data_IF_181810344842
#
_entry.id   IF_181810344842
#
_cell.length_a   1.000
_cell.length_b   1.000
_cell.length_c   1.000
_cell.angle_alpha   90.00
_cell.angle_beta   90.00
_cell.angle_gamma   90.00
#
_symmetry.space_group_name_H-M   'P 1'
#
loop_
_entity.id
_entity.type
_entity.pdbx_description
1 polymer ?
#
# COMPACT_ATOMS: atom_id res chain seq x y z
N UNK A 1 3.20 9.41 3.38
CA UNK A 1 4.36 9.71 3.41
C UNK A 1 4.74 9.93 4.05
N UNK A 2 6.63 9.01 4.92
CA UNK A 2 6.99 9.43 5.98
C UNK A 2 8.26 10.26 5.71
N UNK A 3 8.44 10.70 6.62
CA UNK A 3 9.72 12.18 6.48
C UNK A 3 11.28 10.89 6.18
N UNK A 4 11.50 9.88 6.62
CA UNK A 4 12.25 8.90 6.55
C UNK A 4 12.73 8.28 5.27
N UNK A 5 11.99 9.14 3.72
CA UNK A 5 11.73 8.40 2.47
C UNK A 5 10.98 7.44 2.37
N UNK A 6 10.53 6.85 3.48
CA UNK A 6 9.58 5.86 3.06
C UNK A 6 8.34 6.03 2.88
N UNK A 7 7.24 5.25 2.26
CA UNK A 7 6.01 5.28 2.01
C UNK A 7 5.13 3.96 2.81
N UNK A 8 4.74 4.52 3.77
CA UNK A 8 3.03 3.67 4.12
C UNK A 8 2.22 3.86 3.56
N UNK A 9 1.34 2.45 3.30
CA UNK A 9 0.26 2.54 3.16
C UNK A 9 -0.39 1.33 3.95
N UNK A 10 -2.14 1.84 4.17
CA UNK A 10 -3.39 0.67 4.70
C UNK A 10 -4.13 0.47 3.59
N UNK A 11 -4.59 -0.47 3.26
CA UNK A 11 -5.34 -0.81 2.36
C UNK A 11 -6.32 -1.89 2.74
N UNK A 12 -7.11 -1.87 2.66
CA UNK A 12 -8.47 -3.06 3.04
C UNK A 12 -9.21 -3.31 1.59
N UNK A 13 -9.71 -4.29 1.52
CA UNK A 13 -10.33 -4.99 0.39
C UNK A 13 -10.70 -6.66 0.33
N UNK A 14 -11.11 -6.97 -0.68
CA UNK A 14 -10.76 -8.21 -1.10
C UNK A 14 -9.25 -8.82 -1.41
N UNK A 15 -9.14 -9.85 -1.55
CA UNK A 15 -7.63 -10.45 -0.88
C UNK A 15 -6.95 -10.20 -2.37
N UNK A 16 -7.70 -10.56 -3.97
CA UNK A 16 -7.09 -10.56 -5.12
C UNK A 16 -6.86 -8.92 -5.16
N UNK A 17 -8.24 -7.90 -4.76
CA UNK A 17 -7.70 -6.44 -4.59
C UNK A 17 -6.41 -5.72 -3.90
N UNK A 18 -6.37 -6.30 -2.90
CA UNK A 18 -4.99 -6.33 -1.96
C UNK A 18 -3.77 -6.63 -2.65
N UNK A 19 -3.60 -8.15 -2.94
CA UNK A 19 -2.70 -8.70 -4.05
C UNK A 19 -2.24 -7.75 -4.94
N UNK A 20 -3.40 -7.47 -6.01
CA UNK A 20 -3.04 -6.35 -7.15
C UNK A 20 -2.40 -4.91 -6.77
N UNK A 21 -2.89 -4.48 -5.84
CA UNK A 21 -2.43 -2.92 -4.95
C UNK A 21 -0.58 -3.59 -4.52
N UNK A 22 -0.67 -4.44 -4.24
CA UNK A 22 0.81 -4.75 -3.31
C UNK A 22 1.84 -4.89 -4.72
N UNK A 23 1.41 -5.53 -5.94
CA UNK A 23 1.97 -5.33 -6.91
C UNK A 23 2.41 -4.49 -7.77
N UNK A 24 1.70 -3.78 -7.84
CA UNK A 24 1.68 -2.49 -8.42
C UNK A 24 2.18 -0.88 -7.53
N UNK A 25 2.61 -1.37 -6.31
CA UNK A 25 3.63 -1.39 -4.86
C UNK A 25 4.65 -1.19 -5.47
N UNK A 26 5.07 -2.62 -5.61
CA UNK A 26 6.12 -2.90 -5.71
C UNK A 26 7.29 -2.59 -7.29
N UNK A 27 6.02 -2.42 -8.39
CA UNK A 27 6.64 -1.81 -9.70
C UNK A 27 6.88 -0.15 -9.53
N UNK A 28 6.07 0.69 -8.43
CA UNK A 28 6.04 2.04 -8.51
C UNK A 28 5.53 2.75 -9.42
N UNK A 29 5.49 4.05 -9.45
CA UNK A 29 5.33 5.08 -10.74
C UNK A 29 6.75 5.12 -11.42
N UNK A 30 7.31 6.33 -12.60
CA UNK A 30 7.94 5.75 -13.74
C UNK A 30 9.50 6.49 -13.08
N UNK A 31 9.29 7.30 -12.19
CA UNK A 31 10.25 7.98 -11.53
C UNK A 31 10.67 7.65 -10.10
N UNK A 32 9.77 6.35 -9.67
CA UNK A 32 10.42 5.49 -8.48
C UNK A 32 11.45 4.67 -8.69
N UNK A 33 11.96 3.98 -7.62
CA UNK A 33 12.70 3.00 -8.20
C UNK A 33 12.44 2.22 -6.12
N UNK A 34 11.63 1.33 -6.38
CA UNK A 34 11.06 0.20 -5.22
C UNK A 34 11.98 -0.65 -5.05
N UNK A 35 12.96 -0.25 -3.53
CA UNK A 35 13.91 -1.34 -3.54
C UNK A 35 13.00 -2.86 -2.56
N UNK A 36 12.24 -2.26 -1.87
CA UNK A 36 11.57 -3.50 -0.66
C UNK A 36 9.85 -2.92 -0.94
N UNK A 37 9.12 -3.94 -0.19
CA UNK A 37 8.25 -3.94 -0.11
C UNK A 37 7.94 -4.79 0.90
N UNK A 38 7.37 -4.52 2.36
CA UNK A 38 7.35 -4.67 3.68
C UNK A 38 5.45 -5.31 3.43
N UNK A 39 5.39 -6.29 3.95
CA UNK A 39 3.64 -6.63 4.11
C UNK A 39 3.32 -7.11 5.63
N UNK A 40 2.59 -6.45 5.73
CA UNK A 40 2.21 -6.43 7.22
C UNK A 40 0.33 -6.86 7.24
N UNK A 41 -0.35 -8.01 7.60
CA UNK A 41 -1.32 -8.63 7.17
C UNK A 41 -2.13 -8.10 8.67
N UNK A 42 -3.39 -7.18 8.22
CA UNK A 42 -4.21 -6.73 9.78
C UNK A 42 -5.67 -6.97 9.22
N UNK A 43 -6.58 -7.47 10.56
CA UNK A 43 -7.71 -7.83 10.85
C UNK A 43 -8.78 -6.96 9.63
N UNK A 44 -9.39 -7.06 8.87
CA UNK A 44 -10.32 -6.39 8.54
C UNK A 44 -11.23 -5.33 9.34
N UNK A 45 -11.41 -3.75 9.34
CA UNK A 45 -11.71 -2.89 10.75
C UNK A 45 -12.88 -2.77 9.87
N UNK A 46 -12.97 -2.49 8.54
CA UNK A 46 -14.22 -2.00 7.82
C UNK A 46 -13.87 -0.15 7.76
N UNK A 47 -12.97 0.12 8.36
CA UNK A 47 -13.06 1.66 8.81
C UNK A 47 -12.96 2.59 7.53
N UNK A 48 -12.19 2.13 6.66
CA UNK A 48 -11.90 3.32 5.35
C UNK A 48 -13.17 2.98 4.80
N UNK A 49 -13.61 4.78 4.04
CA UNK A 49 -14.53 4.56 2.99
C UNK A 49 -13.55 5.10 1.65
N UNK A 50 -12.87 4.99 1.87
CA UNK A 50 -12.05 5.91 0.71
C UNK A 50 -10.92 5.86 0.85
N UNK A 51 -10.12 5.64 0.08
CA UNK A 51 -8.46 5.60 -0.22
C UNK A 51 -7.97 7.15 -0.23
N UNK A 52 -7.12 7.65 0.60
CA UNK A 52 -6.34 9.42 0.72
C UNK A 52 -5.08 9.17 0.83
N UNK A 53 -4.22 10.30 0.27
CA UNK A 53 -3.16 10.41 0.66
C UNK A 53 -3.27 11.74 1.51
N UNK A 54 -2.32 11.11 2.93
CA UNK A 54 -1.75 12.57 3.82
C UNK A 54 -0.35 12.47 3.76
#
# INVERSE_FOLDING_TARGET
NCPDGTVEAVAEGSATNVEEFKKALATGPQWASVQQVEELSLEHTGQYSSFRIE
#
